data_IF_114449026065
#
_entry.id   IF_114449026065
#
_cell.length_a   1.000
_cell.length_b   1.000
_cell.length_c   1.000
_cell.angle_alpha   90.00
_cell.angle_beta   90.00
_cell.angle_gamma   90.00
#
_symmetry.space_group_name_H-M   'P 1'
#
loop_
_entity.id
_entity.type
_entity.pdbx_description
1 polymer ?
#
# COMPACT_ATOMS: atom_id res chain seq x y z
N UNK A 1 -32.01 29.06 -49.00
CA UNK A 1 -30.30 28.75 -48.83
C UNK A 1 -30.06 29.02 -47.12
N UNK A 2 -30.39 28.31 -46.47
CA UNK A 2 -29.64 28.49 -44.88
C UNK A 2 -28.76 27.80 -45.30
N UNK A 3 -26.81 28.28 -45.31
CA UNK A 3 -26.12 27.36 -45.03
C UNK A 3 -26.13 26.75 -43.70
N UNK A 4 -26.39 25.12 -43.67
CA UNK A 4 -26.07 24.89 -42.35
C UNK A 4 -24.62 25.44 -41.74
N UNK A 5 -24.73 26.22 -40.61
CA UNK A 5 -23.87 26.83 -39.77
C UNK A 5 -23.30 25.29 -38.80
N UNK A 6 -22.43 24.54 -39.60
CA UNK A 6 -21.80 23.61 -38.81
C UNK A 6 -20.97 24.26 -37.45
N UNK A 7 -21.80 24.69 -36.46
CA UNK A 7 -21.03 24.86 -35.20
C UNK A 7 -20.00 23.87 -34.88
N UNK A 8 -18.82 23.76 -35.51
CA UNK A 8 -17.76 23.25 -35.06
C UNK A 8 -17.53 23.73 -33.53
N UNK A 9 -17.79 23.01 -32.46
CA UNK A 9 -17.81 23.08 -31.23
C UNK A 9 -16.04 22.51 -31.04
N UNK A 10 -15.26 23.49 -31.03
CA UNK A 10 -14.00 23.57 -30.68
C UNK A 10 -14.24 22.37 -29.24
N UNK A 11 -13.23 21.70 -29.62
CA UNK A 11 -13.02 20.74 -28.22
C UNK A 11 -12.09 21.41 -27.04
N UNK A 12 -12.88 21.68 -26.23
CA UNK A 12 -12.17 22.02 -24.95
C UNK A 12 -11.27 21.20 -24.23
N UNK A 13 -9.93 21.27 -24.75
CA UNK A 13 -8.58 20.44 -24.82
C UNK A 13 -8.37 20.62 -22.99
N UNK A 14 -8.75 21.88 -22.32
CA UNK A 14 -8.20 22.36 -20.97
C UNK A 14 -6.85 22.81 -21.59
N UNK A 15 -6.14 23.11 -22.98
CA UNK A 15 -4.89 23.75 -22.55
C UNK A 15 -3.92 22.44 -22.78
N UNK A 16 -4.48 21.15 -23.22
CA UNK A 16 -3.49 20.23 -23.50
C UNK A 16 -3.53 19.81 -24.42
N UNK A 17 -2.33 20.21 -24.50
CA UNK A 17 -1.35 19.28 -25.84
C UNK A 17 -1.56 17.77 -26.21
N UNK A 18 -2.14 17.32 -27.22
CA UNK A 18 -2.54 16.34 -27.69
C UNK A 18 -1.25 15.24 -28.70
N UNK A 19 -0.63 14.49 -28.48
CA UNK A 19 0.67 14.09 -29.32
C UNK A 19 0.14 12.82 -30.14
N UNK A 20 -0.04 12.64 -31.68
CA UNK A 20 -0.76 11.92 -32.13
C UNK A 20 0.45 10.73 -32.36
N UNK A 21 0.37 9.52 -32.34
CA UNK A 21 1.32 8.49 -32.54
C UNK A 21 0.07 6.95 -32.83
N UNK A 22 0.90 5.75 -33.54
CA UNK A 22 0.44 4.65 -33.55
C UNK A 22 1.36 3.48 -33.11
N UNK A 23 0.59 2.26 -32.66
CA UNK A 23 1.01 1.12 -31.78
C UNK A 23 0.46 0.13 -32.67
N UNK A 24 1.26 -0.91 -32.75
CA UNK A 24 0.54 -2.34 -33.57
C UNK A 24 0.73 -3.59 -32.53
N UNK A 25 -0.41 -4.18 -31.98
CA UNK A 25 -0.42 -5.00 -31.01
C UNK A 25 -0.57 -6.47 -31.67
N UNK A 26 0.26 -7.59 -31.41
CA UNK A 26 -0.54 -8.79 -31.44
C UNK A 26 -1.34 -9.31 -30.14
N UNK A 27 -2.50 -9.89 -30.55
CA UNK A 27 -3.22 -9.71 -29.83
C UNK A 27 -3.31 -11.37 -29.18
N UNK A 28 -3.97 -11.50 -28.28
CA UNK A 28 -3.69 -12.97 -27.09
C UNK A 28 -4.57 -13.60 -27.87
N UNK A 29 -4.55 -14.85 -27.06
CA UNK A 29 -5.41 -16.40 -27.44
C UNK A 29 -6.83 -15.66 -27.57
N UNK A 30 -7.13 -14.73 -27.00
CA UNK A 30 -8.70 -14.74 -26.80
C UNK A 30 -9.15 -13.35 -27.79
N UNK A 31 -8.06 -13.19 -29.40
CA UNK A 31 -8.64 -12.27 -30.05
C UNK A 31 -8.37 -10.66 -29.31
N UNK A 32 -7.77 -10.31 -28.32
CA UNK A 32 -8.06 -8.90 -27.50
C UNK A 32 -7.13 -8.27 -27.53
N UNK A 33 -7.13 -7.30 -27.35
CA UNK A 33 -5.82 -6.37 -27.07
C UNK A 33 -5.85 -5.57 -24.97
N UNK A 34 -6.42 -5.89 -24.76
CA UNK A 34 -7.10 -5.48 -23.50
C UNK A 34 -7.10 -3.78 -23.28
N UNK A 35 -7.74 -3.74 -23.70
CA UNK A 35 -8.71 -1.91 -23.50
C UNK A 35 -10.12 -1.87 -23.45
N UNK A 36 -10.15 -1.46 -22.44
CA UNK A 36 -12.20 -0.37 -22.73
C UNK A 36 -11.96 0.96 -23.16
N UNK A 37 -13.19 1.37 -23.83
CA UNK A 37 -13.19 2.26 -24.53
C UNK A 37 -14.50 2.97 -24.23
N UNK A 38 -14.20 4.37 -23.89
CA UNK A 38 -15.43 4.99 -23.54
C UNK A 38 -15.51 6.39 -24.23
N UNK A 39 -16.61 7.10 -24.16
CA UNK A 39 -16.93 8.08 -25.24
C UNK A 39 -17.71 7.53 -26.28
N UNK A 40 -17.32 8.35 -27.39
CA UNK A 40 -17.98 7.81 -28.79
C UNK A 40 -19.55 8.80 -28.94
N UNK A 41 -19.88 8.66 -30.80
CA UNK A 41 -20.70 9.09 -31.00
C UNK A 41 -22.43 8.32 -30.01
N UNK A 42 -23.49 9.22 -29.64
CA UNK A 42 -23.70 10.38 -30.35
C UNK A 42 -23.03 11.96 -29.33
N UNK A 43 -22.79 10.96 -27.69
CA UNK A 43 -22.95 12.75 -26.75
C UNK A 43 -21.31 12.56 -26.92
N UNK A 44 -20.04 11.75 -27.27
CA UNK A 44 -18.84 12.73 -26.96
C UNK A 44 -18.23 12.18 -27.97
N UNK A 45 -17.59 13.42 -29.17
CA UNK A 45 -16.78 13.29 -30.24
C UNK A 45 -15.50 12.61 -30.45
N UNK A 46 -14.75 12.62 -29.02
CA UNK A 46 -13.54 11.33 -29.32
C UNK A 46 -14.22 10.07 -28.20
N UNK A 47 -13.30 9.12 -28.94
CA UNK A 47 -13.26 8.21 -28.35
C UNK A 47 -12.06 7.44 -27.55
N UNK A 48 -11.76 6.90 -26.33
CA UNK A 48 -10.79 7.19 -25.61
C UNK A 48 -11.15 5.79 -24.89
N UNK A 49 -9.29 5.60 -23.91
CA UNK A 49 -9.08 4.28 -23.36
C UNK A 49 -9.78 4.49 -21.67
N UNK A 50 -10.45 3.89 -21.35
CA UNK A 50 -10.97 4.00 -19.89
C UNK A 50 -9.81 3.33 -18.84
N UNK A 51 -9.52 2.13 -19.44
CA UNK A 51 -8.71 1.21 -18.60
C UNK A 51 -7.75 0.22 -19.56
N UNK A 52 -6.43 0.19 -19.31
CA UNK A 52 -5.92 -1.08 -19.83
C UNK A 52 -6.34 -1.79 -18.80
N UNK A 53 -6.11 -3.16 -18.80
CA UNK A 53 -6.18 -4.38 -18.07
C UNK A 53 -4.89 -4.88 -18.31
N UNK A 54 -4.32 -6.01 -16.56
CA UNK A 54 -3.10 -5.72 -16.81
C UNK A 54 -2.77 -7.50 -17.10
N UNK A 55 -1.73 -8.01 -17.64
CA UNK A 55 -1.35 -9.05 -18.00
C UNK A 55 -2.05 -9.41 -19.55
N UNK A 56 -2.37 -8.23 -20.18
CA UNK A 56 -2.76 -8.11 -22.02
C UNK A 56 -1.85 -7.48 -22.84
N UNK A 57 -1.96 -7.53 -23.92
CA UNK A 57 -0.88 -6.96 -25.10
C UNK A 57 -0.37 -5.72 -25.06
N UNK A 58 -1.87 -4.56 -24.60
CA UNK A 58 -1.83 -3.59 -24.69
C UNK A 58 -0.95 -2.65 -23.08
N UNK A 59 -1.28 -3.57 -21.87
CA UNK A 59 -0.26 -3.65 -20.62
C UNK A 59 0.95 -3.93 -20.70
N UNK A 60 1.50 -5.19 -21.63
CA UNK A 60 2.91 -5.39 -21.91
C UNK A 60 3.70 -4.49 -22.72
N UNK A 61 2.77 -3.84 -23.32
CA UNK A 61 3.18 -2.88 -25.20
C UNK A 61 3.85 -1.66 -24.13
N UNK A 62 2.85 -1.12 -22.95
CA UNK A 62 2.56 0.01 -22.59
C UNK A 62 2.91 1.31 -23.05
N UNK A 63 2.75 1.48 -24.51
CA UNK A 63 2.87 2.29 -25.59
C UNK A 63 1.08 3.39 -25.12
N UNK A 64 0.00 2.68 -24.89
CA UNK A 64 -1.19 3.14 -24.85
C UNK A 64 -1.59 3.20 -23.28
N UNK A 65 -2.24 4.35 -23.13
CA UNK A 65 -2.80 4.02 -21.45
C UNK A 65 -4.11 4.83 -21.26
N UNK A 66 -4.76 4.69 -19.64
CA UNK A 66 -5.80 5.27 -19.52
C UNK A 66 -6.16 6.91 -20.18
N UNK A 67 -6.99 6.90 -20.60
CA UNK A 67 -7.17 8.65 -21.22
C UNK A 67 -6.72 8.75 -22.58
N UNK A 68 -6.23 8.18 -23.10
CA UNK A 68 -5.22 8.81 -24.36
C UNK A 68 -6.70 8.37 -25.36
N UNK A 69 -6.84 9.05 -26.36
CA UNK A 69 -7.84 9.49 -27.20
C UNK A 69 -7.16 8.17 -28.27
N UNK A 70 -8.39 7.04 -29.09
CA UNK A 70 -8.43 6.72 -30.13
C UNK A 70 -9.02 7.43 -31.24
N UNK A 71 -8.28 7.38 -32.19
CA UNK A 71 -8.38 8.04 -33.64
C UNK A 71 -8.65 7.41 -34.93
N UNK A 72 -8.40 6.29 -34.83
CA UNK A 72 -8.16 5.25 -35.87
C UNK A 72 -7.74 3.50 -35.82
N UNK A 73 -8.13 2.62 -36.49
CA UNK A 73 -7.65 1.30 -36.16
C UNK A 73 -7.46 0.59 -37.81
N UNK A 74 -5.96 0.14 -38.00
CA UNK A 74 -5.75 -0.34 -39.26
C UNK A 74 -6.01 1.08 -40.28
N UNK A 75 -5.90 2.31 -39.82
CA UNK A 75 -5.75 3.08 -41.07
C UNK A 75 -7.03 3.63 -41.47
N UNK A 76 -8.06 3.21 -40.23
CA UNK A 76 -9.48 3.68 -40.64
C UNK A 76 -9.74 4.59 -39.40
N UNK A 77 -10.17 6.03 -39.79
CA UNK A 77 -10.52 6.88 -38.86
C UNK A 77 -11.62 6.07 -38.03
N UNK A 78 -12.05 6.55 -36.95
CA UNK A 78 -13.43 6.32 -35.46
C UNK A 78 -13.94 7.57 -35.13
N UNK A 79 -13.72 8.41 -35.78
CA UNK A 79 -14.57 9.68 -36.01
C UNK A 79 -16.14 9.53 -36.20
N UNK A 80 -17.08 9.89 -35.22
CA UNK A 80 -18.59 10.02 -34.83
C UNK A 80 -18.63 8.27 -35.26
N UNK A 81 -17.86 7.27 -34.57
CA UNK A 81 -18.36 6.06 -34.00
C UNK A 81 -18.96 6.42 -32.89
N UNK A 82 -19.73 5.16 -32.52
CA UNK A 82 -19.74 4.34 -31.08
C UNK A 82 -18.60 3.89 -30.65
N UNK A 83 -18.43 3.74 -29.60
CA UNK A 83 -17.77 2.63 -28.31
C UNK A 83 -17.87 1.48 -28.84
N UNK A 84 -18.81 0.49 -29.39
CA UNK A 84 -19.82 -0.71 -29.73
C UNK A 84 -18.72 -0.75 -31.34
N UNK A 85 -18.93 0.32 -32.02
CA UNK A 85 -18.65 0.09 -33.41
C UNK A 85 -16.83 -0.44 -33.40
N UNK A 86 -16.34 0.73 -32.64
CA UNK A 86 -14.72 0.66 -32.40
C UNK A 86 -14.42 -0.46 -32.09
N UNK A 87 -14.92 -1.03 -30.71
CA UNK A 87 -15.07 -2.60 -29.95
C UNK A 87 -15.13 -3.53 -31.09
N UNK A 88 -15.66 -3.77 -31.97
CA UNK A 88 -16.01 -4.55 -32.79
C UNK A 88 -14.90 -4.38 -33.85
N UNK A 89 -14.68 -3.00 -34.85
CA UNK A 89 -13.51 -3.01 -35.92
C UNK A 89 -12.25 -3.36 -34.92
N UNK A 90 -11.84 -3.46 -33.96
CA UNK A 90 -10.56 -3.65 -33.01
C UNK A 90 -10.96 -5.88 -33.38
N UNK A 91 -11.82 -5.96 -32.97
CA UNK A 91 -12.18 -7.78 -32.68
C UNK A 91 -12.38 -8.19 -34.18
N UNK A 92 -12.62 -7.78 -34.82
CA UNK A 92 -12.81 -8.20 -36.63
C UNK A 92 -11.33 -8.43 -37.06
N UNK A 93 -10.17 -7.58 -36.58
CA UNK A 93 -9.09 -7.83 -37.04
C UNK A 93 -8.25 -8.94 -35.93
N UNK A 94 -7.88 -9.61 -37.24
CA UNK A 94 -7.55 -11.28 -36.71
C UNK A 94 -5.53 -10.91 -36.63
N UNK A 95 -4.79 -11.90 -35.81
CA UNK A 95 -3.04 -11.61 -35.70
C UNK A 95 -2.99 -10.26 -34.84
N UNK A 96 -2.99 -8.91 -35.35
CA UNK A 96 -2.56 -7.72 -35.35
C UNK A 96 -2.93 -6.73 -35.48
N UNK A 97 -3.34 -5.40 -34.79
CA UNK A 97 -4.19 -4.61 -34.57
C UNK A 97 -3.23 -3.36 -34.72
N UNK A 98 -3.42 -2.21 -35.46
CA UNK A 98 -3.05 -1.01 -35.13
C UNK A 98 -3.55 0.13 -34.61
N UNK A 99 -3.25 0.45 -33.55
CA UNK A 99 -3.98 1.90 -33.16
C UNK A 99 -3.77 2.80 -33.49
N UNK A 100 -4.70 3.89 -34.00
CA UNK A 100 -4.38 5.47 -33.93
C UNK A 100 -4.17 5.59 -32.83
N UNK A 101 -3.66 6.67 -32.03
CA UNK A 101 -4.01 7.77 -30.64
C UNK A 101 -3.50 8.56 -30.67
N UNK A 102 -4.21 9.60 -30.00
CA UNK A 102 -3.58 10.71 -29.81
C UNK A 102 -3.54 10.73 -27.82
N UNK A 103 -2.13 10.68 -27.45
CA UNK A 103 -1.48 10.53 -26.22
C UNK A 103 -1.91 11.80 -25.44
N UNK A 104 -2.21 11.20 -24.46
CA UNK A 104 -3.22 12.45 -23.44
C UNK A 104 -1.72 12.93 -22.47
N UNK A 105 -1.56 14.72 -23.03
CA UNK A 105 -0.12 15.00 -21.93
C UNK A 105 -0.65 15.73 -21.04
N UNK A 106 -1.25 14.49 -19.59
CA UNK A 106 -1.75 15.15 -18.81
C UNK A 106 -0.69 15.53 -17.69
N UNK A 107 -0.57 16.98 -16.80
CA UNK A 107 0.39 17.01 -15.31
C UNK A 107 -0.52 16.20 -14.54
N UNK A 108 0.10 15.00 -13.87
CA UNK A 108 -0.44 14.32 -12.78
C UNK A 108 -1.35 15.37 -11.77
N UNK A 109 -0.08 16.32 -11.76
CA UNK A 109 -0.81 17.90 -10.42
C UNK A 109 -1.83 18.50 -10.67
N UNK A 110 -2.81 18.33 -11.98
CA UNK A 110 -3.89 18.87 -12.74
C UNK A 110 -4.73 17.50 -11.99
N UNK A 111 -4.81 16.45 -11.71
CA UNK A 111 -5.67 15.79 -11.20
C UNK A 111 -5.53 15.74 -9.98
N UNK A 112 -4.86 16.45 -9.26
CA UNK A 112 -4.96 16.74 -7.71
C UNK A 112 -5.74 17.69 -7.21
N UNK A 113 -7.55 17.31 -7.23
CA UNK A 113 -7.77 18.58 -6.76
C UNK A 113 -8.10 18.32 -5.35
N UNK A 114 -8.21 19.67 -4.54
CA UNK A 114 -9.41 19.39 -3.21
C UNK A 114 -10.65 18.39 -3.02
N UNK A 115 -10.85 18.00 -4.03
CA UNK A 115 -11.80 17.15 -3.81
C UNK A 115 -11.20 15.78 -4.09
N UNK A 116 -10.26 15.28 -4.79
CA UNK A 116 -9.78 13.88 -4.25
C UNK A 116 -9.02 13.94 -2.93
N UNK A 117 -8.37 15.13 -2.50
CA UNK A 117 -7.63 15.31 -1.10
C UNK A 117 -8.74 14.86 -0.25
N UNK A 118 -9.70 15.81 0.27
CA UNK A 118 -10.90 14.99 0.85
C UNK A 118 -11.26 14.04 1.16
N UNK A 119 -11.73 13.43 -0.05
CA UNK A 119 -11.99 11.47 -0.31
C UNK A 119 -10.81 10.63 0.02
N UNK A 120 -9.17 11.44 -0.12
CA UNK A 120 -8.57 10.49 0.72
C UNK A 120 -8.45 10.78 1.77
N UNK A 121 -9.00 12.18 2.60
CA UNK A 121 -9.17 12.02 3.90
C UNK A 121 -10.25 11.40 4.33
N UNK A 122 -11.45 11.42 3.55
CA UNK A 122 -12.54 10.28 3.92
C UNK A 122 -11.93 9.06 4.41
N UNK A 123 -11.86 8.20 3.58
CA UNK A 123 -10.85 7.06 3.37
C UNK A 123 -10.38 6.89 4.44
N UNK A 124 -8.93 7.69 4.82
CA UNK A 124 -8.45 7.79 6.40
C UNK A 124 -9.10 7.25 7.58
N UNK A 125 -10.26 8.42 7.90
CA UNK A 125 -11.06 8.21 8.66
C UNK A 125 -11.90 7.09 8.85
N UNK A 126 -12.69 6.43 7.76
CA UNK A 126 -13.27 5.71 7.87
C UNK A 126 -12.83 4.36 8.50
N UNK A 127 -11.77 3.97 7.88
CA UNK A 127 -11.04 3.04 8.24
C UNK A 127 -10.56 2.62 9.95
N UNK A 128 -10.84 3.98 10.64
CA UNK A 128 -10.46 3.45 11.56
C UNK A 128 -11.71 3.70 12.72
N UNK A 129 -13.22 3.84 11.81
CA UNK A 129 -14.36 3.70 12.53
C UNK A 129 -14.87 2.04 12.69
N UNK A 130 -15.81 1.93 13.83
CA UNK A 130 -16.96 0.55 13.65
C UNK A 130 -17.67 0.65 12.51
N UNK A 131 -18.52 -0.82 11.99
CA UNK A 131 -19.38 -0.36 11.10
C UNK A 131 -20.91 0.78 11.78
N UNK A 132 -20.79 0.29 12.68
CA UNK A 132 -22.18 1.36 13.57
C UNK A 132 -21.85 2.41 13.44
N UNK A 133 -20.46 3.31 13.58
CA UNK A 133 -20.22 3.94 13.46
C UNK A 133 -20.23 5.46 12.33
N UNK A 134 -19.50 4.29 11.27
CA UNK A 134 -19.45 4.79 9.95
C UNK A 134 -20.66 5.30 9.28
N UNK A 135 -21.26 3.84 9.74
CA UNK A 135 -22.94 3.93 9.34
C UNK A 135 -23.60 5.77 9.57
N UNK A 136 -23.98 5.45 10.74
CA UNK A 136 -24.49 6.65 11.57
C UNK A 136 -23.70 7.89 11.13
N UNK A 137 -22.67 7.78 10.87
CA UNK A 137 -22.05 8.96 9.98
C UNK A 137 -22.50 9.42 8.30
N UNK A 138 -22.94 8.46 7.53
CA UNK A 138 -23.55 8.26 6.48
C UNK A 138 -22.08 8.05 5.75
N UNK A 139 -21.27 7.25 6.43
CA UNK A 139 -19.84 7.07 5.56
C UNK A 139 -20.06 5.82 4.59
N UNK A 140 -20.04 5.55 3.56
CA UNK A 140 -19.92 4.13 2.81
C UNK A 140 -18.76 3.40 3.22
N UNK A 141 -18.72 2.26 3.34
CA UNK A 141 -17.38 1.52 3.52
C UNK A 141 -17.22 0.16 2.56
N UNK A 142 -17.88 0.27 1.30
CA UNK A 142 -17.56 -0.63 0.15
C UNK A 142 -16.46 -1.46 -0.42
N UNK A 143 -15.17 -0.44 -0.33
CA UNK A 143 -14.37 -0.18 -0.87
C UNK A 143 -13.33 -0.26 0.20
N UNK A 144 -13.41 -0.38 1.37
CA UNK A 144 -12.35 0.07 2.49
C UNK A 144 -11.95 -1.19 3.51
N UNK A 145 -13.07 -2.16 3.48
CA UNK A 145 -13.03 -3.08 4.82
C UNK A 145 -12.51 -4.48 4.02
N UNK A 146 -11.64 -5.15 5.41
CA UNK A 146 -11.23 -6.48 5.49
C UNK A 146 -9.83 -6.22 4.29
N UNK A 147 -9.09 -4.82 4.68
CA UNK A 147 -7.48 -5.76 4.65
C UNK A 147 -6.49 -5.97 4.93
N UNK A 148 -5.90 -6.87 4.87
CA UNK A 148 -5.55 -7.87 5.48
C UNK A 148 -4.25 -7.16 6.27
N UNK A 149 -3.58 -6.63 5.23
CA UNK A 149 -2.31 -5.93 5.83
C UNK A 149 -2.60 -4.82 7.10
N UNK A 150 -3.75 -4.34 6.99
CA UNK A 150 -4.10 -3.23 8.39
C UNK A 150 -4.21 -3.95 9.83
N UNK A 151 -4.72 -5.57 9.55
CA UNK A 151 -5.08 -6.26 10.43
C UNK A 151 -3.78 -6.72 11.35
N UNK A 152 -2.47 -7.10 9.89
CA UNK A 152 -1.29 -7.43 10.02
C UNK A 152 -0.96 -6.48 11.11
N UNK A 153 -0.86 -5.11 11.00
CA UNK A 153 -0.49 -4.19 11.28
C UNK A 153 -1.19 -3.67 13.03
N UNK A 154 -2.24 -4.17 12.96
CA UNK A 154 -2.62 -4.04 14.31
C UNK A 154 -1.77 -5.43 15.50
N UNK A 155 -1.96 -6.41 14.80
CA UNK A 155 -1.05 -7.59 15.25
C UNK A 155 0.04 -7.21 15.68
N UNK A 156 0.98 -6.75 15.45
CA UNK A 156 2.20 -6.35 14.70
C UNK A 156 2.17 -4.96 16.14
N UNK A 157 1.52 -3.80 16.34
CA UNK A 157 1.11 -2.97 17.43
C UNK A 157 0.68 -3.59 18.73
N UNK A 158 0.63 -4.84 18.43
CA UNK A 158 -0.15 -5.23 20.04
C UNK A 158 1.10 -6.60 20.55
N UNK A 159 1.52 -7.14 19.39
CA UNK A 159 2.94 -7.99 19.44
C UNK A 159 4.26 -7.18 20.36
N UNK A 160 4.34 -5.80 19.75
CA UNK A 160 5.85 -5.06 20.31
C UNK A 160 5.05 -4.46 21.19
N UNK A 161 4.24 -3.85 21.96
CA UNK A 161 3.98 -3.89 23.18
C UNK A 161 4.12 -4.95 24.03
N UNK A 162 3.32 -6.01 23.71
CA UNK A 162 3.97 -7.29 24.50
C UNK A 162 5.54 -7.44 24.66
N UNK A 163 5.88 -7.77 23.72
CA UNK A 163 7.62 -7.40 23.90
C UNK A 163 8.19 -6.43 24.49
N UNK A 164 7.93 -5.16 24.55
CA UNK A 164 8.29 -4.06 25.21
C UNK A 164 8.04 -4.19 26.78
N UNK A 165 6.91 -4.71 27.20
CA UNK A 165 6.58 -5.42 28.53
C UNK A 165 7.83 -6.59 28.72
N UNK A 166 7.53 -7.44 28.17
CA UNK A 166 8.95 -8.25 28.71
C UNK A 166 10.39 -7.89 28.41
N UNK A 167 10.62 -7.19 27.93
CA UNK A 167 11.94 -6.60 28.03
C UNK A 167 12.40 -5.83 29.12
N UNK A 168 11.40 -5.17 29.44
CA UNK A 168 11.48 -3.96 30.69
C UNK A 168 11.43 -5.05 32.08
N UNK A 169 10.49 -5.68 32.22
CA UNK A 169 9.97 -7.11 33.08
C UNK A 169 12.24 -7.72 33.44
N UNK A 170 12.49 -8.40 32.03
CA UNK A 170 13.48 -9.06 32.09
C UNK A 170 14.39 -8.03 32.76
N UNK A 171 14.55 -7.09 32.09
CA UNK A 171 15.58 -6.06 32.78
C UNK A 171 15.59 -5.47 33.87
N UNK A 172 14.42 -5.51 34.59
CA UNK A 172 14.18 -5.12 35.82
C UNK A 172 14.86 -6.84 36.69
N UNK A 173 14.39 -7.46 36.39
CA UNK A 173 14.37 -8.68 37.25
C UNK A 173 16.36 -9.07 37.04
N UNK A 174 17.00 -8.94 35.70
CA UNK A 174 18.23 -9.30 35.60
C UNK A 174 18.93 -7.90 36.90
N UNK A 175 18.31 -6.75 37.14
CA UNK A 175 19.07 -5.85 37.77
C UNK A 175 18.52 -6.47 39.05
N UNK A 176 17.66 -6.61 39.79
CA UNK A 176 17.80 -7.48 40.90
C UNK A 176 18.30 -8.29 41.17
N UNK A 177 18.28 -9.60 40.49
CA UNK A 177 18.95 -10.83 40.47
C UNK A 177 21.03 -10.40 40.78
N UNK A 178 21.20 -9.44 39.85
CA UNK A 178 22.49 -9.01 40.12
C UNK A 178 22.87 -7.99 41.56
N UNK A 179 21.95 -7.67 42.11
CA UNK A 179 22.37 -6.74 43.18
C UNK A 179 22.40 -7.71 44.20
N UNK A 180 21.22 -9.08 43.85
CA UNK A 180 21.46 -10.02 45.25
C UNK A 180 22.68 -10.78 44.63
N UNK A 181 23.53 -11.39 43.61
CA UNK A 181 24.17 -11.69 43.70
C UNK A 181 25.59 -10.89 44.03
N UNK A 182 25.41 -9.92 44.21
CA UNK A 182 26.73 -9.11 44.94
C UNK A 182 26.22 -9.36 46.68
N UNK A 183 25.30 -9.27 46.66
CA UNK A 183 25.24 -9.51 48.63
C UNK A 183 25.92 -10.76 48.61
N UNK A 184 25.25 -11.51 48.19
CA UNK A 184 26.01 -13.15 48.10
C UNK A 184 27.55 -13.20 48.19
N UNK A 185 28.48 -12.68 47.58
CA UNK A 185 29.37 -12.25 47.26
C UNK A 185 29.93 -11.68 48.70
N UNK A 186 28.99 -10.25 48.97
CA UNK A 186 29.77 -9.96 50.55
C UNK A 186 29.64 -10.95 51.53
N UNK A 187 28.38 -11.57 51.58
CA UNK A 187 28.47 -12.65 52.46
C UNK A 187 29.90 -13.79 52.36
N UNK A 188 29.55 -14.31 51.27
CA UNK A 188 30.96 -15.23 51.59
C UNK A 188 32.60 -14.58 51.65
N UNK A 189 32.79 -13.89 51.34
CA UNK A 189 34.23 -12.43 51.88
C UNK A 189 33.54 -12.67 53.56
N UNK A 190 32.21 -12.65 54.21
CA UNK A 190 32.53 -12.20 55.65
C UNK A 190 32.92 -13.78 56.06
N UNK A 191 32.18 -14.53 55.23
CA UNK A 191 32.24 -16.30 55.87
C UNK A 191 33.74 -16.71 55.57
N UNK A 192 34.36 -16.31 54.69
CA UNK A 192 35.73 -16.21 54.81
C UNK A 192 36.53 -16.25 55.92
N UNK A 193 36.21 -14.60 56.40
CA UNK A 193 36.93 -13.91 57.06
C UNK A 193 36.69 -14.74 58.41
N UNK A 194 34.99 -15.31 58.92
CA UNK A 194 35.05 -15.99 60.24
C UNK A 194 35.83 -17.18 60.02
N UNK A 195 35.45 -17.68 59.31
CA UNK A 195 36.49 -19.25 59.08
C UNK A 195 37.75 -19.61 59.56
N UNK A 196 38.87 -18.33 59.05
CA UNK A 196 40.15 -18.22 58.72
C UNK A 196 40.33 -17.73 61.22
N UNK A 197 38.99 -16.98 61.24
CA UNK A 197 39.22 -16.83 62.78
C UNK A 197 38.80 -17.91 63.95
N UNK A 198 38.44 -18.77 63.33
CA UNK A 198 37.33 -20.31 63.98
C UNK A 198 38.61 -20.85 64.95
N UNK A 199 38.63 -21.37 65.79
CA UNK A 199 39.20 -21.65 66.40
C UNK A 199 39.00 -23.45 66.36
N UNK A 200 37.51 -23.82 66.34
CA UNK A 200 36.94 -24.57 66.30
C UNK A 200 37.13 -25.76 64.55
N UNK A 201 38.11 -26.69 64.50
CA UNK A 201 38.21 -26.90 62.96
C UNK A 201 36.84 -27.20 62.05
N UNK A 202 36.36 -28.14 62.73
CA UNK A 202 34.86 -28.05 61.37
C UNK A 202 34.09 -27.30 61.60
N UNK A 203 33.90 -26.00 62.64
CA UNK A 203 33.41 -24.75 62.33
C UNK A 203 34.07 -24.06 60.85
N UNK A 204 35.32 -24.11 61.58
CA UNK A 204 36.20 -23.43 60.32
C UNK A 204 35.85 -24.02 58.90
N UNK A 205 36.22 -25.49 58.78
CA UNK A 205 35.43 -25.85 57.67
C UNK A 205 33.85 -25.47 56.97
N UNK A 206 33.28 -25.43 57.76
CA UNK A 206 32.01 -25.27 57.47
C UNK A 206 31.67 -24.15 57.01
N UNK A 207 32.39 -22.53 57.43
CA UNK A 207 32.16 -21.09 56.89
C UNK A 207 33.32 -21.58 55.93
N UNK A 208 34.24 -22.06 55.26
CA UNK A 208 34.73 -22.01 54.07
C UNK A 208 33.76 -22.76 53.32
N UNK A 209 33.19 -23.66 53.63
CA UNK A 209 32.24 -24.24 52.24
C UNK A 209 31.02 -23.24 52.31
N UNK A 210 30.56 -22.08 53.35
CA UNK A 210 29.43 -21.44 53.08
C UNK A 210 30.25 -20.11 51.84
N UNK A 211 31.08 -19.87 52.51
CA UNK A 211 31.87 -18.65 51.75
C UNK A 211 32.26 -19.13 50.37
N UNK A 212 32.32 -20.21 49.96
CA UNK A 212 32.67 -21.11 48.42
C UNK A 212 31.61 -20.98 47.82
N UNK A 213 30.50 -21.49 48.52
CA UNK A 213 29.04 -21.54 48.03
C UNK A 213 28.81 -20.16 47.47
N UNK A 214 28.32 -19.23 48.57
CA UNK A 214 28.17 -17.76 48.33
C UNK A 214 28.67 -17.33 47.25
N UNK A 215 29.91 -17.21 46.91
CA UNK A 215 30.71 -16.64 46.35
C UNK A 215 30.61 -17.66 44.52
N UNK A 216 30.31 -18.90 44.61
CA UNK A 216 29.55 -19.71 43.42
C UNK A 216 28.41 -18.63 42.92
N UNK A 217 27.49 -18.38 43.64
CA UNK A 217 26.01 -17.95 43.62
C UNK A 217 26.38 -16.18 42.54
N UNK A 218 27.58 -15.38 42.72
CA UNK A 218 27.54 -14.85 42.54
C UNK A 218 28.82 -14.97 40.71
N UNK A 219 29.11 -15.43 40.53
CA UNK A 219 29.82 -16.50 39.57
C UNK A 219 28.44 -17.05 38.47
N UNK A 220 28.01 -17.76 38.92
CA UNK A 220 26.39 -17.87 38.05
C UNK A 220 25.96 -17.12 38.01
N UNK A 221 25.60 -15.56 38.75
CA UNK A 221 25.05 -14.51 38.73
C UNK A 221 25.28 -13.72 36.87
N UNK A 222 26.72 -13.59 37.10
CA UNK A 222 27.65 -13.14 36.23
C UNK A 222 27.46 -14.25 34.64
N UNK A 223 27.11 -15.21 34.67
CA UNK A 223 27.60 -15.94 33.67
C UNK A 223 25.80 -15.93 33.27
N UNK A 224 24.80 -16.02 34.18
CA UNK A 224 23.68 -15.80 33.29
C UNK A 224 22.79 -14.08 32.81
N UNK A 225 23.91 -13.19 33.56
CA UNK A 225 23.97 -12.00 32.29
C UNK A 225 24.26 -11.85 31.09
N UNK A 226 25.71 -12.31 31.29
CA UNK A 226 25.97 -13.32 29.75
C UNK A 226 25.49 -13.52 28.88
N UNK A 227 24.48 -14.46 29.39
CA UNK A 227 24.21 -15.14 28.65
C UNK A 227 22.62 -14.36 28.03
N UNK A 228 22.17 -14.09 28.66
CA UNK A 228 20.93 -13.18 28.54
C UNK A 228 20.92 -11.78 27.72
N UNK A 229 21.86 -10.69 28.05
CA UNK A 229 22.39 -9.69 27.46
C UNK A 229 22.59 -9.66 25.87
N UNK A 230 22.56 -10.68 25.24
CA UNK A 230 22.79 -10.65 23.72
C UNK A 230 21.34 -10.75 23.60
N UNK A 231 20.41 -11.69 23.96
CA UNK A 231 19.50 -12.03 23.71
C UNK A 231 18.18 -10.75 23.56
N UNK A 232 18.55 -9.91 24.70
CA UNK A 232 17.83 -8.73 24.93
C UNK A 232 18.45 -7.34 24.12
N UNK A 233 19.93 -7.37 23.22
CA UNK A 233 20.04 -6.39 22.69
C UNK A 233 19.35 -7.11 21.08
N UNK A 234 19.00 -8.12 20.90
CA UNK A 234 18.29 -8.47 19.74
C UNK A 234 16.94 -8.38 19.14
N UNK A 235 15.88 -8.79 20.94
CA UNK A 235 14.90 -8.11 20.72
C UNK A 235 14.67 -6.75 20.95
N UNK A 236 15.67 -5.77 21.88
CA UNK A 236 15.71 -4.15 21.58
C UNK A 236 16.12 -3.75 20.16
N UNK A 237 16.94 -4.69 18.85
CA UNK A 237 16.61 -4.60 17.93
C UNK A 237 15.38 -4.63 16.84
N UNK A 238 14.64 -5.57 17.47
CA UNK A 238 13.51 -5.97 16.75
C UNK A 238 12.18 -4.88 16.84
N UNK A 239 12.49 -4.74 18.00
CA UNK A 239 11.78 -3.56 18.78
C UNK A 239 11.40 -2.58 18.05
N UNK A 240 12.67 -1.80 18.23
CA UNK A 240 12.89 -0.63 18.11
C UNK A 240 13.61 -0.11 16.88
N UNK A 241 13.91 -0.83 15.67
CA UNK A 241 14.00 -0.85 14.35
C UNK A 241 13.29 -1.32 13.38
N UNK A 242 12.69 -2.89 13.24
CA UNK A 242 12.49 -3.84 12.72
C UNK A 242 10.81 -3.53 12.63
N UNK A 243 10.32 -3.42 13.59
CA UNK A 243 8.74 -3.16 13.73
C UNK A 243 8.48 -1.63 13.02
N UNK A 244 9.05 -0.94 14.04
CA UNK A 244 9.06 0.34 13.44
C UNK A 244 8.88 0.84 11.90
N UNK A 245 10.04 0.09 11.17
CA UNK A 245 10.25 0.50 9.75
C UNK A 245 9.48 -0.49 8.91
N UNK A 246 8.53 -1.64 9.25
CA UNK A 246 7.79 -2.55 8.99
C UNK A 246 6.27 -1.51 8.87
N UNK A 247 5.80 -0.98 10.19
CA UNK A 247 5.16 -0.46 10.66
C UNK A 247 5.07 0.88 9.11
N UNK A 248 6.18 1.73 9.07
CA UNK A 248 6.09 2.90 8.43
C UNK A 248 5.77 2.55 6.74
N UNK A 249 6.16 1.24 6.15
CA UNK A 249 5.97 0.72 5.08
C UNK A 249 4.58 0.40 4.96
N UNK A 250 3.75 -0.43 5.70
CA UNK A 250 2.15 -0.37 5.40
C UNK A 250 1.43 1.06 5.86
N UNK A 251 1.93 2.26 6.80
CA UNK A 251 1.74 3.34 6.25
C UNK A 251 1.02 3.77 5.07
N UNK A 252 2.65 3.50 4.50
CA UNK A 252 3.05 3.85 3.08
C UNK A 252 1.96 3.64 1.93
N UNK A 253 1.83 2.16 2.34
CA UNK A 253 0.72 1.28 1.73
C UNK A 253 -0.20 1.63 1.80
N UNK A 254 -1.30 1.92 3.23
CA UNK A 254 -2.54 2.41 2.75
C UNK A 254 -2.52 4.00 2.38
N UNK A 255 -1.37 4.63 2.69
CA UNK A 255 -1.65 6.32 2.15
C UNK A 255 -1.78 6.17 0.40
N UNK A 256 -1.02 5.26 -0.32
CA UNK A 256 -1.21 4.83 -1.72
C UNK A 256 -2.33 4.26 -1.94
N UNK A 257 -3.07 3.66 -1.06
CA UNK A 257 -4.35 2.98 -0.98
C UNK A 257 -5.19 3.79 -1.33
N UNK A 258 -5.40 4.93 -0.09
CA UNK A 258 -6.67 5.86 -0.21
C UNK A 258 -6.44 7.01 -1.22
N UNK A 259 -5.10 6.98 -2.05
CA UNK A 259 -5.19 7.70 -3.40
C UNK A 259 -5.84 7.03 -4.45
N UNK A 260 -5.41 5.81 -4.45
CA UNK A 260 -6.29 5.32 -5.87
C UNK A 260 -7.65 4.93 -5.75
N UNK A 261 -8.64 4.50 -4.14
CA UNK A 261 -9.52 4.42 -3.97
C UNK A 261 -10.55 5.95 -4.11
N UNK A 262 -9.18 7.33 -3.45
CA UNK A 262 -10.05 8.45 -4.14
C UNK A 262 -10.40 8.34 -5.86
N UNK A 263 -9.04 8.34 -6.36
CA UNK A 263 -9.59 7.83 -8.20
C UNK A 263 -10.80 7.39 -8.32
N UNK A 264 -10.90 6.10 -7.83
CA UNK A 264 -12.10 5.13 -8.34
C UNK A 264 -13.28 5.76 -7.87
N UNK A 265 -13.82 6.36 -6.87
CA UNK A 265 -14.40 7.13 -6.27
C UNK A 265 -14.85 8.53 -7.01
N UNK A 266 -13.57 9.03 -7.39
CA UNK A 266 -13.88 10.33 -8.56
C UNK A 266 -14.75 9.51 -9.56
N UNK A 267 -14.04 8.76 -10.39
CA UNK A 267 -14.13 8.36 -11.56
C UNK A 267 -16.05 8.02 -11.38
N UNK A 268 -16.19 7.05 -10.53
CA UNK A 268 -17.69 6.63 -10.38
C UNK A 268 -18.81 7.69 -9.99
N UNK A 269 -18.81 8.62 -9.63
CA UNK A 269 -18.88 9.99 -9.08
C UNK A 269 -19.32 10.57 -10.60
N UNK A 270 -18.45 10.35 -12.05
CA UNK A 270 -18.49 11.08 -13.40
C UNK A 270 -19.36 10.33 -13.71
N UNK A 271 -18.95 8.88 -13.69
CA UNK A 271 -19.85 7.65 -14.86
C UNK A 271 -21.36 8.19 -14.07
N UNK A 272 -21.35 8.01 -13.26
CA UNK A 272 -23.03 8.73 -12.39
C UNK A 272 -23.71 9.56 -12.46
N UNK A 273 -22.88 10.86 -12.84
CA UNK A 273 -23.54 12.24 -13.38
C UNK A 273 -23.53 12.02 -14.76
N UNK A 274 -22.76 11.70 -15.82
CA UNK A 274 -22.65 11.21 -16.96
C UNK A 274 -24.41 10.58 -17.34
N UNK A 275 -24.40 9.48 -16.48
CA UNK A 275 -25.69 8.47 -16.86
C UNK A 275 -26.77 9.06 -16.35
N UNK A 276 -26.93 9.88 -15.80
CA UNK A 276 -28.22 10.84 -15.13
C UNK A 276 -28.47 12.12 -15.85
N UNK A 277 -27.32 12.98 -16.46
CA UNK A 277 -27.57 13.96 -17.18
C UNK A 277 -27.97 13.10 -18.80
N UNK A 278 -27.65 12.17 -19.38
CA UNK A 278 -27.77 11.67 -20.53
C UNK A 278 -29.43 10.91 -20.23
N UNK A 279 -29.85 10.46 -19.28
CA UNK A 279 -31.04 10.42 -18.90
C UNK A 279 -32.00 11.29 -19.01
N UNK A 280 -31.69 12.63 -18.32
CA UNK A 280 -32.24 13.94 -18.49
C UNK A 280 -32.18 14.74 -20.06
N UNK A 281 -31.78 14.04 -20.90
CA UNK A 281 -31.58 14.97 -22.09
C UNK A 281 -30.41 15.62 -22.31
N UNK A 282 -29.70 16.27 -21.25
CA UNK A 282 -29.52 17.59 -20.73
C UNK A 282 -27.72 16.91 -20.92
N UNK A 283 -26.91 16.77 -21.79
CA UNK A 283 -25.86 15.91 -21.98
C UNK A 283 -24.64 17.37 -21.45
N UNK A 284 -23.87 16.72 -20.86
CA UNK A 284 -22.77 17.67 -19.96
C UNK A 284 -21.75 18.27 -21.48
N UNK A 285 -21.40 19.70 -20.59
CA UNK A 285 -20.83 20.43 -21.57
C UNK A 285 -19.15 19.28 -21.49
N UNK A 286 -18.93 18.91 -20.64
CA UNK A 286 -17.34 18.08 -20.63
C UNK A 286 -17.22 17.04 -21.79
N UNK A 287 -18.38 16.63 -21.94
CA UNK A 287 -18.74 15.23 -22.78
C UNK A 287 -19.00 15.59 -23.88
N UNK A 288 -19.60 16.50 -24.19
CA UNK A 288 -19.87 17.38 -25.65
C UNK A 288 -18.70 17.62 -25.79
N UNK A 289 -17.60 17.87 -25.43
CA UNK A 289 -16.45 18.74 -25.81
C UNK A 289 -14.79 17.69 -25.77
N UNK A 290 -15.49 16.23 -25.42
CA UNK A 290 -13.96 15.35 -25.55
C UNK A 290 -13.98 14.72 -24.14
N UNK A 291 -14.46 15.17 -22.82
CA UNK A 291 -14.38 14.55 -21.80
C UNK A 291 -12.77 14.31 -21.46
N UNK A 292 -12.12 15.40 -21.49
CA UNK A 292 -10.74 15.61 -20.94
C UNK A 292 -10.53 15.95 -20.12
N UNK A 293 -11.28 16.31 -18.74
CA UNK A 293 -11.41 16.40 -17.30
C UNK A 293 -11.47 14.61 -16.78
N UNK A 294 -12.68 13.91 -17.23
CA UNK A 294 -12.47 12.18 -17.24
C UNK A 294 -11.12 11.68 -17.35
N UNK A 295 -10.90 11.82 -18.42
CA UNK A 295 -9.59 11.30 -19.16
C UNK A 295 -8.42 11.19 -18.09
N UNK A 296 -8.12 12.96 -17.88
CA UNK A 296 -7.04 13.35 -16.77
C UNK A 296 -7.41 12.68 -15.63
N UNK A 297 -8.86 12.04 -15.21
CA UNK A 297 -8.92 11.60 -13.86
C UNK A 297 -8.32 9.90 -13.88
N UNK A 298 -9.36 9.45 -15.16
CA UNK A 298 -8.42 8.08 -15.51
C UNK A 298 -6.96 7.51 -15.76
N UNK A 299 -6.17 8.16 -16.51
CA UNK A 299 -5.21 8.67 -16.54
C UNK A 299 -3.86 8.41 -14.95
N UNK A 300 -4.83 9.68 -14.12
CA UNK A 300 -4.37 9.42 -12.20
C UNK A 300 -4.88 8.68 -11.49
N UNK A 301 -5.83 7.82 -12.50
CA UNK A 301 -6.44 6.37 -11.36
C UNK A 301 -5.06 5.45 -11.93
N UNK A 302 -5.08 5.28 -13.41
CA UNK A 302 -4.29 4.12 -13.54
C UNK A 302 -2.59 4.60 -12.97
N UNK A 303 -2.54 5.76 -12.46
CA UNK A 303 -0.74 5.94 -11.92
C UNK A 303 -0.99 5.60 -10.60
N UNK A 304 -1.98 5.75 -10.20
CA UNK A 304 -2.58 5.53 -8.48
C UNK A 304 -2.78 4.23 -8.22
N UNK A 305 -2.71 3.36 -9.30
CA UNK A 305 -3.21 1.53 -9.18
C UNK A 305 -2.03 0.94 -9.47
N UNK A 306 -1.18 1.66 -10.21
CA UNK A 306 0.43 1.05 -10.50
C UNK A 306 0.77 1.38 -9.27
N UNK A 307 1.14 2.79 -8.40
CA UNK A 307 1.36 2.62 -7.37
C UNK A 307 1.18 2.02 -6.51
N UNK A 308 0.09 1.57 -6.46
CA UNK A 308 -0.58 0.73 -5.03
C UNK A 308 -0.54 -0.88 -5.34
N UNK A 309 -0.41 -1.35 -6.32
CA UNK A 309 0.40 -2.81 -6.67
C UNK A 309 1.08 -2.90 -6.20
N UNK A 310 2.73 -1.65 -6.71
CA UNK A 310 3.59 -2.14 -6.27
C UNK A 310 3.96 -2.13 -5.31
N UNK A 311 3.45 -1.14 -3.98
CA UNK A 311 3.86 -0.48 -2.51
C UNK A 311 2.89 -2.03 -1.68
N UNK A 312 1.73 -2.41 -2.20
CA UNK A 312 1.32 -3.88 -1.75
C UNK A 312 2.21 -5.10 -1.63
N UNK A 313 3.05 -4.92 -3.07
CA UNK A 313 3.74 -6.37 -3.18
C UNK A 313 5.45 -6.01 -2.52
N UNK A 314 5.50 -4.73 -2.65
CA UNK A 314 6.85 -4.52 -1.22
C UNK A 314 6.23 -4.69 0.35
N UNK A 315 4.86 -4.30 0.53
CA UNK A 315 4.89 -4.65 2.03
C UNK A 315 4.57 -6.31 2.72
N UNK A 316 4.20 -6.48 1.46
CA UNK A 316 3.84 -8.17 1.72
C UNK A 316 5.74 -8.98 1.81
N UNK A 317 5.79 -8.54 0.77
CA UNK A 317 7.88 -9.23 0.94
C UNK A 317 8.76 -8.97 2.08
N UNK A 318 7.89 -7.44 2.56
CA UNK A 318 8.61 -7.05 3.86
C UNK A 318 8.14 -7.70 5.17
N UNK A 319 6.59 -8.22 5.22
CA UNK A 319 6.22 -8.72 5.98
C UNK A 319 6.69 -10.13 6.22
N UNK A 320 6.80 -10.63 5.01
CA UNK A 320 7.34 -12.34 5.02
C UNK A 320 8.86 -12.47 5.13
N UNK A 321 9.12 -11.22 5.28
CA UNK A 321 10.80 -10.99 5.29
C UNK A 321 11.01 -10.77 7.33
N UNK A 322 10.16 -10.36 7.64
CA UNK A 322 9.77 -10.17 9.07
C UNK A 322 9.26 -11.12 9.98
N UNK A 323 8.81 -11.99 9.49
CA UNK A 323 8.37 -13.60 10.12
C UNK A 323 8.82 -14.37 9.89
N UNK A 324 9.85 -14.42 8.48
CA UNK A 324 11.38 -14.96 8.75
C UNK A 324 12.80 -15.26 9.50
N UNK A 325 12.85 -13.71 10.09
CA UNK A 325 13.46 -13.24 11.34
C UNK A 325 12.91 -13.55 12.17
N UNK A 326 12.08 -13.89 12.85
CA UNK A 326 11.10 -14.74 14.04
C UNK A 326 11.33 -15.96 13.79
N UNK A 327 11.27 -16.79 12.71
CA UNK A 327 11.82 -18.26 12.91
C UNK A 327 13.39 -18.52 12.95
N UNK A 328 13.78 -17.65 12.98
CA UNK A 328 15.22 -17.87 12.78
C UNK A 328 16.16 -17.57 14.24
N UNK A 329 15.24 -17.74 14.93
CA UNK A 329 16.13 -17.38 16.55
C UNK A 329 15.72 -18.73 17.40
N UNK A 330 16.69 -18.94 17.98
CA UNK A 330 17.27 -20.66 18.17
C UNK A 330 16.53 -20.96 19.86
N UNK A 331 14.40 -20.91 19.04
CA UNK A 331 13.85 -20.74 20.01
C UNK A 331 12.44 -21.78 19.71
N UNK A 332 12.79 -23.01 19.05
CA UNK A 332 12.02 -23.97 18.37
C UNK A 332 12.68 -25.78 18.58
#
# INVERSE_FOLDING_TARGET
>A
MLSEYEYDFDEDKLGIPTVPGSVTLKKDSQNVIGISIGGGAQHCPCLYIVQVFDNTPAALDGTIAAGDEITGVNGKSVKGKTKVEVAKMIQNVKGEVTIHYNKLQADPKQGKSLDIVLKKVKHRLVENMSSGTADALGLSRAILCNDGLVKKLEELEKTSEFYKGMMEHTKRLLRTFFELSQTHRAFGDVFAVIGVREPQPAASEAFVMFADAHRSIEKFGITLLKTIKPMLNDLNTYLNKAIPDTKLTIRKYLDVKFEYLSYCLKVKEMDDEEYSSIALGEPLYRVSTGNYEYRLILRCRQEARSRFAKMRKDVLEKIELLDQKHGNYPFS
#
